data_IF_485142933740
#
_entry.id   IF_485142933740
#
_cell.length_a   1.000
_cell.length_b   1.000
_cell.length_c   1.000
_cell.angle_alpha   90.00
_cell.angle_beta   90.00
_cell.angle_gamma   90.00
#
_symmetry.space_group_name_H-M   'P 1'
#
loop_
_entity.id
_entity.type
_entity.pdbx_description
1 polymer ?
#
# COMPACT_ATOMS: atom_id res chain seq x y z
N UNK A 1 -17.41 2.61 -24.16
CA UNK A 1 -18.60 1.83 -24.79
C UNK A 1 -17.62 0.60 -25.55
N UNK A 2 -16.28 0.94 -25.73
CA UNK A 2 -15.49 -0.65 -25.80
C UNK A 2 -15.60 -1.99 -25.09
N UNK A 3 -15.94 -1.24 -23.68
CA UNK A 3 -15.57 -2.62 -22.21
C UNK A 3 -16.20 -3.74 -22.23
N UNK A 4 -17.27 -3.15 -22.86
CA UNK A 4 -19.23 -3.83 -23.04
C UNK A 4 -19.07 -5.23 -24.01
N UNK A 5 -18.45 -4.46 -25.01
CA UNK A 5 -18.50 -5.65 -26.05
C UNK A 5 -17.72 -6.17 -26.09
N UNK A 6 -16.17 -6.09 -25.75
CA UNK A 6 -14.82 -6.76 -25.86
C UNK A 6 -15.36 -8.27 -24.23
N UNK A 7 -16.45 -7.34 -23.55
CA UNK A 7 -16.93 -8.25 -22.31
C UNK A 7 -17.27 -9.61 -22.68
N UNK A 8 -18.33 -9.23 -23.81
CA UNK A 8 -19.47 -10.23 -24.08
C UNK A 8 -19.05 -10.72 -25.47
N UNK A 9 -18.06 -10.43 -25.99
CA UNK A 9 -17.35 -10.98 -27.05
C UNK A 9 -16.24 -12.30 -26.39
N UNK A 10 -15.96 -12.05 -25.05
CA UNK A 10 -15.16 -13.10 -24.37
C UNK A 10 -16.36 -14.32 -23.67
N UNK A 11 -17.40 -13.49 -23.44
CA UNK A 11 -18.59 -14.49 -22.58
C UNK A 11 -19.18 -15.34 -23.69
N UNK A 12 -19.09 -14.93 -24.85
CA UNK A 12 -19.57 -15.59 -26.34
C UNK A 12 -18.40 -16.76 -26.18
N UNK A 13 -17.35 -17.09 -26.23
CA UNK A 13 -16.06 -17.46 -26.49
C UNK A 13 -15.88 -18.67 -25.31
N UNK A 14 -16.16 -18.24 -24.39
CA UNK A 14 -15.57 -19.43 -22.87
C UNK A 14 -16.99 -19.71 -22.06
N UNK A 15 -18.30 -19.45 -22.83
CA UNK A 15 -19.26 -20.01 -21.96
C UNK A 15 -19.47 -19.32 -20.52
N UNK A 16 -18.97 -18.73 -19.80
CA UNK A 16 -18.78 -18.76 -18.75
C UNK A 16 -19.71 -16.90 -18.05
N UNK A 17 -20.09 -17.05 -16.78
CA UNK A 17 -21.26 -15.81 -16.57
C UNK A 17 -19.91 -14.80 -16.06
N UNK A 18 -19.86 -13.52 -17.50
CA UNK A 18 -18.81 -12.33 -17.17
C UNK A 18 -19.76 -11.25 -16.42
N UNK A 19 -19.33 -10.94 -14.93
CA UNK A 19 -19.45 -9.98 -14.31
C UNK A 19 -18.38 -8.88 -14.81
N UNK A 20 -19.13 -8.11 -15.51
CA UNK A 20 -18.37 -6.88 -15.95
C UNK A 20 -18.48 -5.86 -15.01
N UNK A 21 -17.63 -5.80 -14.11
CA UNK A 21 -17.14 -4.93 -13.05
C UNK A 21 -17.18 -3.22 -13.78
N UNK A 22 -17.45 -2.69 -13.96
CA UNK A 22 -17.44 -1.11 -14.35
C UNK A 22 -16.40 -0.27 -13.73
N UNK A 23 -17.10 -0.37 -12.12
CA UNK A 23 -16.99 0.57 -11.58
C UNK A 23 -16.21 -0.36 -9.76
N UNK A 24 -15.46 0.19 -8.95
CA UNK A 24 -15.06 -0.26 -7.79
C UNK A 24 -15.11 0.93 -6.76
N UNK A 25 -16.25 0.63 -5.30
CA UNK A 25 -15.89 1.58 -4.61
C UNK A 25 -14.56 1.10 -3.97
N UNK A 26 -14.03 1.65 -3.46
CA UNK A 26 -12.82 1.44 -2.63
C UNK A 26 -12.47 2.60 -1.24
N UNK A 27 -12.21 2.01 -0.39
CA UNK A 27 -12.06 2.83 1.01
C UNK A 27 -10.06 2.96 0.33
N UNK A 28 -10.14 4.30 0.38
CA UNK A 28 -8.53 4.58 0.99
C UNK A 28 -8.13 5.32 1.95
N UNK A 29 -6.86 5.06 2.38
CA UNK A 29 -6.44 5.25 3.59
C UNK A 29 -5.28 7.08 3.27
N UNK A 30 -6.07 7.95 3.66
CA UNK A 30 -4.66 9.18 3.60
C UNK A 30 -4.65 9.78 4.80
N UNK A 31 -3.67 10.50 5.05
CA UNK A 31 -3.09 11.41 5.88
C UNK A 31 -4.30 11.97 7.04
N UNK A 32 -5.48 12.66 6.51
CA UNK A 32 -6.55 13.60 6.97
C UNK A 32 -7.54 11.62 7.57
N UNK A 33 -7.39 10.84 6.97
CA UNK A 33 -8.24 9.56 7.31
C UNK A 33 -8.93 8.63 6.18
N UNK A 34 -9.84 8.31 6.12
CA UNK A 34 -10.46 7.77 4.83
C UNK A 34 -11.32 8.23 4.18
N UNK A 35 -11.11 7.85 2.96
CA UNK A 35 -12.02 8.45 1.98
C UNK A 35 -12.22 7.25 0.85
N UNK A 36 -13.70 7.18 0.78
CA UNK A 36 -14.46 6.28 -0.46
C UNK A 36 -14.67 7.16 -1.42
N UNK A 37 -13.95 6.49 -2.52
CA UNK A 37 -13.42 6.75 -3.98
C UNK A 37 -14.35 5.42 -4.52
N UNK A 38 -15.04 5.87 -6.05
CA UNK A 38 -15.32 4.74 -7.22
C UNK A 38 -14.08 5.18 -8.33
N UNK A 39 -13.48 3.70 -8.67
CA UNK A 39 -13.29 3.87 -9.48
C UNK A 39 -12.60 2.56 -10.14
N UNK A 40 -12.04 2.39 -11.43
CA UNK A 40 -11.46 1.79 -12.17
C UNK A 40 -11.00 0.65 -11.59
N UNK A 41 -11.56 -0.32 -12.12
CA UNK A 41 -11.04 -1.83 -11.35
C UNK A 41 -9.62 -2.18 -10.96
N UNK A 42 -8.37 -1.31 -11.39
CA UNK A 42 -7.31 -1.18 -11.09
C UNK A 42 -7.09 -1.37 -9.44
N UNK A 43 -7.23 -1.55 -8.59
CA UNK A 43 -7.00 -1.00 -6.97
C UNK A 43 -5.37 -1.87 -6.51
N UNK A 44 -4.75 -0.59 -5.83
CA UNK A 44 -3.70 -1.58 -5.30
C UNK A 44 -3.45 -1.67 -3.40
N UNK A 45 -3.97 -3.18 -3.03
CA UNK A 45 -4.50 -2.98 -1.60
C UNK A 45 -3.16 -2.76 -1.13
N UNK A 46 -3.24 -1.88 0.10
CA UNK A 46 -3.04 -1.35 1.23
C UNK A 46 -2.62 -2.30 2.25
N UNK A 47 -1.55 -2.56 3.57
CA UNK A 47 -1.93 -3.09 4.45
C UNK A 47 -3.16 -3.14 5.32
N UNK A 48 -3.84 -3.96 5.21
CA UNK A 48 -5.34 -3.58 6.30
C UNK A 48 -5.38 -4.33 7.66
N UNK A 49 -6.23 -4.33 7.95
CA UNK A 49 -6.23 -4.88 9.30
C UNK A 49 -6.89 -6.36 9.09
N UNK A 50 -7.41 -6.52 7.85
CA UNK A 50 -8.11 -7.69 7.54
C UNK A 50 -7.01 -8.96 7.42
N UNK A 51 -6.92 -10.38 8.45
CA UNK A 51 -6.02 -11.07 8.48
C UNK A 51 -5.43 -11.86 7.55
N UNK A 52 -4.44 -12.20 7.40
CA UNK A 52 -5.04 -13.89 5.68
C UNK A 52 -5.04 -14.74 6.33
N UNK A 53 -6.52 -15.44 5.82
CA UNK A 53 -7.06 -16.35 6.25
C UNK A 53 -6.13 -17.56 6.31
N UNK A 54 -5.44 -18.60 6.73
CA UNK A 54 -5.16 -19.83 7.42
C UNK A 54 -6.06 -20.54 5.82
N UNK A 55 -4.95 -20.87 4.62
CA UNK A 55 -5.32 -21.88 4.02
C UNK A 55 -5.75 -23.35 4.61
N UNK A 56 -6.83 -23.89 3.41
CA UNK A 56 -7.12 -25.34 4.16
C UNK A 56 -6.50 -26.26 3.39
N UNK A 57 -6.25 -27.57 3.77
CA UNK A 57 -5.06 -28.77 3.44
C UNK A 57 -5.75 -29.13 2.03
N UNK A 58 -7.36 -28.82 1.56
CA UNK A 58 -7.19 -29.10 -0.04
C UNK A 58 -7.22 -28.36 -0.38
N UNK A 59 -7.17 -26.42 -0.73
CA UNK A 59 -6.62 -25.67 -1.38
C UNK A 59 -5.38 -25.30 -1.43
N UNK A 60 -4.20 -25.84 -0.19
CA UNK A 60 -3.10 -25.91 -0.24
C UNK A 60 -2.70 -27.22 -1.49
N UNK A 61 -3.14 -27.80 -1.22
CA UNK A 61 -3.00 -29.74 -2.32
C UNK A 61 -3.76 -29.10 -3.84
N UNK A 62 -4.15 -28.38 -4.14
CA UNK A 62 -4.35 -27.61 -5.24
C UNK A 62 -3.56 -26.91 -6.10
N UNK A 63 -3.24 -25.50 -4.83
CA UNK A 63 -2.33 -24.86 -5.18
C UNK A 63 -1.17 -25.29 -5.71
N UNK A 64 -0.41 -26.23 -4.94
CA UNK A 64 0.59 -26.74 -4.73
C UNK A 64 1.22 -28.32 -6.23
N UNK A 65 -0.24 -28.56 -6.69
CA UNK A 65 -0.66 -29.17 -7.94
C UNK A 65 -0.65 -28.29 -9.43
N UNK A 66 -1.01 -26.93 -8.96
CA UNK A 66 -1.75 -26.59 -9.91
C UNK A 66 -0.92 -25.92 -10.85
N UNK A 67 -1.08 -26.22 -12.20
CA UNK A 67 0.62 -25.60 -13.12
C UNK A 67 0.26 -24.38 -13.00
N UNK A 68 1.81 -23.89 -12.63
CA UNK A 68 2.51 -22.67 -12.87
C UNK A 68 2.80 -21.98 -14.51
N UNK A 69 1.95 -21.24 -15.02
CA UNK A 69 2.76 -20.86 -16.28
C UNK A 69 3.50 -19.90 -16.31
N UNK A 70 4.82 -20.36 -16.55
CA UNK A 70 5.73 -18.92 -16.64
C UNK A 70 5.98 -18.62 -17.84
N UNK A 71 6.09 -17.49 -17.92
CA UNK A 71 5.99 -16.18 -19.01
C UNK A 71 7.40 -15.86 -19.62
N UNK A 72 7.75 -15.92 -20.38
CA UNK A 72 8.96 -14.56 -20.88
C UNK A 72 8.53 -13.23 -21.50
N UNK A 73 9.47 -12.89 -21.32
CA UNK A 73 8.92 -11.07 -22.22
C UNK A 73 9.16 -11.51 -23.58
N UNK A 74 9.51 -12.02 -23.94
CA UNK A 74 9.15 -12.31 -25.77
C UNK A 74 7.80 -13.03 -26.17
N UNK A 75 7.40 -13.76 -24.91
CA UNK A 75 6.24 -14.33 -24.89
C UNK A 75 4.75 -13.68 -24.77
N UNK A 76 4.97 -12.83 -23.86
CA UNK A 76 4.01 -11.78 -23.62
C UNK A 76 3.69 -10.54 -24.50
N UNK A 77 4.75 -10.43 -25.69
CA UNK A 77 4.84 -9.57 -26.98
C UNK A 77 5.50 -8.03 -26.06
N UNK A 78 6.54 -7.66 -25.26
CA UNK A 78 7.23 -6.86 -24.78
C UNK A 78 7.76 -5.95 -25.65
N UNK A 79 6.95 -5.16 -26.16
CA UNK A 79 7.72 -4.21 -27.99
C UNK A 79 9.13 -3.83 -27.14
N UNK A 80 9.26 -3.25 -25.90
CA UNK A 80 10.61 -3.11 -25.53
C UNK A 80 11.43 -3.47 -24.16
N UNK A 81 11.60 -5.27 -24.16
CA UNK A 81 12.28 -6.23 -23.50
C UNK A 81 13.37 -5.24 -22.72
N UNK A 82 14.02 -3.85 -22.75
CA UNK A 82 14.71 -2.87 -22.03
C UNK A 82 13.94 -1.94 -21.45
N UNK A 83 12.53 -1.84 -21.68
CA UNK A 83 11.72 -0.99 -20.89
C UNK A 83 11.27 -1.91 -19.40
N UNK A 84 10.99 -3.44 -19.96
CA UNK A 84 10.64 -4.37 -18.93
C UNK A 84 11.40 -4.69 -17.93
N UNK A 85 11.30 -4.47 -16.41
CA UNK A 85 12.18 -3.91 -15.16
C UNK A 85 13.06 -4.86 -14.95
N UNK A 86 13.94 -5.75 -15.56
CA UNK A 86 15.35 -6.38 -14.96
C UNK A 86 16.09 -5.79 -15.21
N UNK A 87 16.46 -5.17 -16.05
CA UNK A 87 17.40 -4.72 -16.27
C UNK A 87 17.46 -2.53 -15.85
N UNK A 88 18.83 -2.57 -14.94
CA UNK A 88 18.73 -0.80 -14.69
C UNK A 88 18.53 0.16 -15.88
N UNK A 89 18.51 -0.26 -16.92
CA UNK A 89 18.81 0.28 -18.57
C UNK A 89 16.85 1.01 -18.63
N UNK A 90 16.18 0.21 -18.21
CA UNK A 90 14.54 0.75 -17.78
C UNK A 90 14.20 1.38 -16.62
N UNK A 91 15.18 1.99 -15.79
CA UNK A 91 14.44 2.34 -14.42
C UNK A 91 15.10 4.14 -14.48
N UNK A 92 14.07 4.66 -14.71
CA UNK A 92 14.15 6.07 -14.29
C UNK A 92 15.03 6.36 -13.26
N UNK A 93 15.09 5.97 -12.09
CA UNK A 93 15.79 5.46 -10.99
C UNK A 93 17.30 5.48 -11.00
N UNK A 94 17.95 5.43 -12.70
CA UNK A 94 19.22 4.87 -12.76
C UNK A 94 19.87 3.61 -11.35
N UNK A 95 21.09 2.85 -11.36
CA UNK A 95 21.55 2.02 -10.71
C UNK A 95 21.30 2.16 -9.47
N UNK A 96 21.20 1.90 -8.51
CA UNK A 96 21.46 1.81 -6.73
C UNK A 96 22.55 1.69 -6.95
N UNK A 97 23.35 2.77 -6.66
CA UNK A 97 24.42 3.11 -5.76
C UNK A 97 24.94 2.70 -4.67
N UNK A 98 24.65 2.73 -4.01
CA UNK A 98 24.91 1.98 -1.99
C UNK A 98 23.40 2.10 -1.35
N UNK A 99 23.64 0.83 -0.37
CA UNK A 99 22.19 0.98 0.18
C UNK A 99 23.26 1.19 1.92
N UNK A 100 22.25 1.56 2.68
CA UNK A 100 22.72 2.13 3.88
C UNK A 100 21.90 1.45 4.93
N UNK A 101 22.57 0.92 6.11
CA UNK A 101 21.87 0.23 7.22
C UNK A 101 21.85 1.74 7.96
N UNK A 102 20.78 2.24 8.42
CA UNK A 102 20.45 3.51 9.78
C UNK A 102 20.99 2.36 10.66
N UNK A 103 21.59 3.57 11.70
CA UNK A 103 22.42 3.48 13.00
C UNK A 103 20.63 3.23 13.68
N UNK A 104 20.89 2.27 14.42
CA UNK A 104 19.80 1.99 15.61
C UNK A 104 20.01 3.30 16.43
N UNK A 105 18.96 4.15 16.81
CA UNK A 105 19.40 5.22 18.18
C UNK A 105 19.42 4.35 19.17
N UNK A 106 20.08 5.33 20.09
CA UNK A 106 20.88 4.48 21.55
C UNK A 106 19.46 4.40 22.07
N UNK A 107 19.52 3.22 23.20
CA UNK A 107 18.60 2.96 24.00
C UNK A 107 18.13 4.02 25.20
N UNK A 108 17.06 5.24 25.07
CA UNK A 108 17.04 6.10 25.68
C UNK A 108 16.88 4.77 27.33
N UNK A 109 17.21 5.53 28.54
CA UNK A 109 17.03 5.34 29.91
C UNK A 109 15.83 6.12 30.17
N UNK A 110 14.83 5.83 31.07
CA UNK A 110 13.67 6.55 31.33
C UNK A 110 14.44 7.33 32.44
N UNK A 111 14.36 8.55 32.72
CA UNK A 111 14.67 9.54 34.02
C UNK A 111 14.03 8.87 34.89
N UNK A 112 14.20 9.25 36.51
CA UNK A 112 13.31 8.54 37.28
C UNK A 112 11.61 9.36 37.94
N UNK A 113 11.90 10.76 37.18
CA UNK A 113 10.38 11.48 36.89
C UNK A 113 10.10 11.79 35.11
N UNK A 114 10.20 10.65 34.63
CA UNK A 114 10.01 10.81 32.93
C UNK A 114 8.41 11.94 32.47
N UNK A 115 7.28 12.32 33.62
CA UNK A 115 6.58 13.07 33.04
C UNK A 115 6.86 14.51 33.24
N UNK A 116 7.68 14.84 34.25
CA UNK A 116 8.40 16.41 34.64
C UNK A 116 9.66 16.72 33.68
N UNK A 117 10.42 15.78 33.26
CA UNK A 117 11.61 15.54 32.37
C UNK A 117 10.63 16.08 30.92
N UNK A 118 10.15 15.61 30.84
CA UNK A 118 8.76 15.71 29.10
C UNK A 118 8.28 17.06 29.17
N UNK A 119 7.59 17.56 30.29
CA UNK A 119 6.53 18.77 30.06
C UNK A 119 7.99 19.77 29.95
N UNK A 120 8.84 19.48 31.09
CA UNK A 120 10.01 20.78 31.05
C UNK A 120 10.56 21.29 29.67
N UNK A 121 10.85 20.08 29.23
CA UNK A 121 12.08 19.89 27.36
C UNK A 121 10.39 20.41 26.65
N UNK A 122 8.91 20.15 26.68
CA UNK A 122 8.34 20.58 25.65
C UNK A 122 8.30 22.04 25.88
N UNK A 123 7.60 22.34 27.35
CA UNK A 123 7.47 23.88 27.37
C UNK A 123 8.93 24.72 27.71
N UNK A 124 10.26 24.82 27.18
CA UNK A 124 11.35 25.03 26.84
C UNK A 124 11.28 24.94 25.29
N UNK A 125 10.93 23.97 24.79
CA UNK A 125 10.72 23.70 23.01
C UNK A 125 9.25 24.59 22.19
N UNK A 126 8.53 25.25 23.44
CA UNK A 126 7.27 25.89 23.84
C UNK A 126 6.99 26.83 24.21
N UNK A 127 7.40 27.86 24.66
CA UNK A 127 7.63 28.63 25.76
C UNK A 127 5.96 29.23 26.17
N UNK A 128 5.03 29.63 25.08
CA UNK A 128 3.80 30.33 25.35
C UNK A 128 2.75 29.52 25.08
N UNK A 129 3.44 27.58 25.38
CA UNK A 129 2.18 26.73 25.58
C UNK A 129 1.40 26.73 26.44
N UNK A 130 2.19 27.56 27.61
CA UNK A 130 0.94 27.07 29.17
C UNK A 130 -0.27 28.58 28.98
N UNK A 131 0.33 29.67 28.47
CA UNK A 131 -0.45 30.60 28.18
C UNK A 131 -1.56 30.93 27.12
N UNK A 132 -1.20 29.71 25.63
CA UNK A 132 -2.69 29.17 24.76
C UNK A 132 -2.94 28.33 25.75
N UNK A 133 -2.88 27.49 25.58
CA UNK A 133 -3.29 26.51 26.66
C UNK A 133 -4.26 27.06 27.70
N UNK A 134 -3.89 27.58 28.80
CA UNK A 134 -5.37 28.72 29.62
C UNK A 134 -6.07 29.64 28.77
N UNK A 135 -5.49 30.33 28.24
CA UNK A 135 -6.65 31.25 26.93
C UNK A 135 -7.34 30.43 26.37
N UNK A 136 -7.43 29.23 25.88
CA UNK A 136 -7.92 28.17 25.12
C UNK A 136 -9.27 27.18 26.58
N UNK A 137 -8.75 27.06 27.60
CA UNK A 137 -9.25 26.44 28.57
C UNK A 137 -10.48 27.60 28.90
N UNK A 138 -10.16 28.94 28.92
CA UNK A 138 -11.02 30.19 29.67
C UNK A 138 -12.34 30.13 28.50
N UNK A 139 -12.09 29.84 27.19
CA UNK A 139 -13.16 30.21 26.01
C UNK A 139 -14.46 29.01 26.30
N UNK A 140 -14.15 27.73 27.03
CA UNK A 140 -15.19 27.25 27.37
C UNK A 140 -15.75 27.33 29.41
#
# INVERSE_FOLDING_TARGET
MFALEAALQLRDKFGSEITALTTVDAERRAEPGVQILRTNPLVNHGAGNEPDLPSVMTADLRAALGPIVKWSAQEADVEECRNASRSARGSSSGPLRRRHVPRRRGWWKPPKQPMEVLMKAILKGQPNLETDLVAQARRF
#
